data_IF_637473598898
#
_entry.id   IF_637473598898
#
_cell.length_a   1.000
_cell.length_b   1.000
_cell.length_c   1.000
_cell.angle_alpha   90.00
_cell.angle_beta   90.00
_cell.angle_gamma   90.00
#
_symmetry.space_group_name_H-M   'P 1'
#
loop_
_entity.id
_entity.type
_entity.pdbx_description
1 polymer ?
#
# COMPACT_ATOMS: atom_id res chain seq x y z
N UNK A 1 2.27 -14.12 -17.19
CA UNK A 1 1.34 -12.89 -16.94
C UNK A 1 0.61 -11.96 -18.19
N UNK A 2 -0.72 -11.40 -17.65
CA UNK A 2 -1.37 -11.00 -18.85
C UNK A 2 -1.24 -9.94 -19.16
N UNK A 3 -1.86 -9.63 -20.30
CA UNK A 3 -1.12 -8.37 -21.51
C UNK A 3 -1.39 -7.09 -20.96
N UNK A 4 -2.69 -7.04 -20.28
CA UNK A 4 -3.37 -5.83 -19.35
C UNK A 4 -2.48 -5.44 -18.39
N UNK A 5 -1.64 -6.50 -17.53
CA UNK A 5 -0.95 -6.15 -16.68
C UNK A 5 0.33 -5.83 -16.88
N UNK A 6 1.08 -6.60 -18.28
CA UNK A 6 2.19 -6.03 -19.26
C UNK A 6 2.21 -4.57 -19.54
N UNK A 7 1.15 -4.12 -19.91
CA UNK A 7 0.73 -2.98 -20.35
C UNK A 7 0.88 -1.45 -18.88
N UNK A 8 -0.14 -2.85 -17.94
CA UNK A 8 -0.27 -1.77 -16.63
C UNK A 8 0.88 -0.85 -16.66
N UNK A 9 1.84 -2.15 -15.87
CA UNK A 9 3.52 -1.65 -15.38
C UNK A 9 4.34 -0.75 -16.34
N UNK A 10 3.83 -1.03 -17.89
CA UNK A 10 5.02 -0.05 -18.69
C UNK A 10 4.17 1.33 -18.55
N UNK A 11 3.35 1.69 -18.45
CA UNK A 11 2.78 2.69 -17.96
C UNK A 11 2.96 3.98 -17.05
N UNK A 12 2.69 2.29 -16.10
CA UNK A 12 2.59 3.12 -14.61
C UNK A 12 3.96 3.34 -14.05
N UNK A 13 5.00 2.34 -14.52
CA UNK A 13 6.52 2.45 -13.84
C UNK A 13 7.76 2.36 -14.76
N UNK A 14 7.05 2.58 -16.26
CA UNK A 14 8.17 2.60 -17.45
C UNK A 14 9.51 1.56 -17.24
N UNK A 15 8.34 -0.12 -16.90
CA UNK A 15 9.17 -1.05 -16.65
C UNK A 15 10.12 -1.42 -18.21
N UNK A 16 10.98 -2.06 -18.70
CA UNK A 16 12.04 -2.43 -19.62
C UNK A 16 11.57 -4.13 -19.97
N UNK A 17 11.83 -4.65 -20.95
CA UNK A 17 11.51 -5.94 -21.31
C UNK A 17 12.43 -6.73 -20.18
N UNK A 18 13.75 -6.15 -19.94
CA UNK A 18 14.46 -7.41 -19.08
C UNK A 18 13.92 -6.99 -17.83
N UNK A 19 13.42 -6.16 -17.28
CA UNK A 19 12.26 -5.69 -16.06
C UNK A 19 11.55 -6.84 -15.69
N UNK A 20 10.82 -6.53 -16.71
CA UNK A 20 9.85 -7.69 -16.56
C UNK A 20 10.05 -9.15 -16.66
N UNK A 21 11.28 -9.43 -17.40
CA UNK A 21 11.74 -10.63 -17.48
C UNK A 21 12.61 -10.97 -15.77
N UNK A 22 12.46 -10.47 -14.87
CA UNK A 22 13.17 -10.27 -13.81
C UNK A 22 12.11 -10.09 -12.40
N UNK A 23 11.24 -9.38 -13.02
CA UNK A 23 9.99 -9.53 -12.40
C UNK A 23 9.30 -10.53 -12.13
N UNK A 24 9.07 -11.04 -13.14
CA UNK A 24 8.72 -12.80 -13.45
C UNK A 24 9.18 -13.63 -12.72
N UNK A 25 10.29 -13.69 -13.01
CA UNK A 25 11.63 -14.67 -12.08
C UNK A 25 11.54 -14.44 -10.73
N UNK A 26 11.94 -13.43 -10.35
CA UNK A 26 11.71 -12.76 -8.78
C UNK A 26 11.07 -12.40 -7.89
N UNK A 27 9.65 -12.25 -8.19
CA UNK A 27 8.73 -11.33 -7.30
C UNK A 27 7.22 -11.65 -7.79
N UNK A 28 6.96 -13.14 -6.95
CA UNK A 28 5.64 -13.70 -7.83
C UNK A 28 4.86 -12.65 -6.60
N UNK A 29 5.09 -12.30 -5.40
CA UNK A 29 4.21 -11.44 -4.38
C UNK A 29 3.23 -10.33 -5.31
N UNK A 30 4.42 -9.66 -6.39
CA UNK A 30 3.96 -8.58 -7.04
C UNK A 30 3.11 -8.62 -8.14
N UNK A 31 3.60 -9.83 -8.91
CA UNK A 31 2.67 -10.13 -9.76
C UNK A 31 1.33 -11.06 -9.35
N UNK A 32 1.05 -11.39 -8.36
CA UNK A 32 0.11 -11.44 -7.47
C UNK A 32 -0.98 -10.65 -7.55
N UNK A 33 0.16 -9.72 -6.73
CA UNK A 33 -1.11 -8.32 -6.60
C UNK A 33 -1.20 -7.79 -7.76
N UNK A 34 -0.31 -7.84 -9.04
CA UNK A 34 -0.86 -7.04 -10.26
C UNK A 34 -2.01 -7.57 -10.72
N UNK A 35 -2.15 -9.07 -10.62
CA UNK A 35 -3.46 -9.79 -10.94
C UNK A 35 -4.73 -9.35 -10.13
N UNK A 36 -4.98 -8.90 -9.16
CA UNK A 36 -6.13 -8.50 -8.20
C UNK A 36 -6.32 -6.97 -8.26
N UNK A 37 -5.32 -5.82 -8.71
CA UNK A 37 -5.09 -4.87 -8.59
C UNK A 37 -6.28 -3.89 -9.05
N UNK A 38 -7.19 -4.30 -9.57
CA UNK A 38 -8.35 -3.65 -9.74
C UNK A 38 -9.18 -4.17 -8.30
N UNK A 39 -9.33 -4.99 -7.69
CA UNK A 39 -10.24 -5.13 -6.85
C UNK A 39 -9.34 -4.48 -5.97
N UNK A 40 -8.17 -4.66 -5.26
CA UNK A 40 -7.27 -4.34 -4.28
C UNK A 40 -7.88 -2.48 -4.13
N UNK A 41 -7.78 -1.83 -5.32
CA UNK A 41 -8.10 0.22 -5.28
C UNK A 41 -9.90 0.35 -5.25
N UNK A 42 -10.00 -0.81 -4.56
CA UNK A 42 -11.69 -0.49 -4.06
C UNK A 42 -12.10 -0.65 -2.86
N UNK A 43 -10.46 -1.08 -2.14
CA UNK A 43 -11.02 -0.81 -0.74
C UNK A 43 -9.57 0.69 -0.19
N UNK A 44 -10.05 0.73 1.02
CA UNK A 44 -9.56 1.81 1.62
C UNK A 44 -9.03 1.10 3.36
N UNK A 45 -7.98 1.44 3.38
CA UNK A 45 -7.33 0.94 4.64
C UNK A 45 -8.04 1.96 5.55
N UNK A 46 -7.91 2.02 6.78
CA UNK A 46 -8.16 3.11 7.92
C UNK A 46 -7.42 2.61 9.06
N UNK A 47 -6.32 3.04 9.59
CA UNK A 47 -5.72 3.01 10.98
C UNK A 47 -5.71 4.16 12.07
N UNK A 48 -6.89 3.51 12.49
CA UNK A 48 -6.76 4.36 13.69
C UNK A 48 -6.13 4.47 15.39
N UNK A 49 -5.24 5.68 15.92
CA UNK A 49 -5.16 5.64 16.95
C UNK A 49 -5.83 5.39 18.32
N UNK A 50 -5.75 4.30 18.63
CA UNK A 50 -7.13 3.41 19.98
C UNK A 50 -6.38 3.77 20.91
N UNK A 51 -4.39 4.09 21.50
CA UNK A 51 -3.88 4.62 22.55
C UNK A 51 -2.77 5.63 22.16
N UNK A 52 -2.25 6.34 22.57
CA UNK A 52 -1.28 6.50 22.77
C UNK A 52 -0.45 7.56 24.29
N UNK A 53 0.70 6.96 24.24
CA UNK A 53 1.33 7.38 25.97
C UNK A 53 3.05 7.55 25.42
N UNK A 54 3.43 8.53 25.85
CA UNK A 54 4.78 9.03 25.43
C UNK A 54 5.34 9.40 23.83
N UNK A 55 4.29 9.82 23.33
CA UNK A 55 4.32 9.81 22.14
C UNK A 55 5.00 11.46 21.83
N UNK A 56 6.22 10.98 21.08
CA UNK A 56 6.83 12.69 20.77
C UNK A 56 5.98 13.33 19.37
N UNK A 57 5.64 12.30 18.82
CA UNK A 57 4.89 12.62 17.95
C UNK A 57 3.05 13.43 17.88
N UNK A 58 2.76 13.39 19.39
CA UNK A 58 1.57 13.91 19.79
C UNK A 58 0.44 13.40 19.03
N UNK A 59 0.65 11.84 18.56
CA UNK A 59 -0.38 11.26 18.22
C UNK A 59 -1.96 11.14 19.22
N UNK A 60 -2.72 11.42 18.88
CA UNK A 60 -4.08 11.33 19.86
C UNK A 60 -5.32 9.90 19.47
N UNK A 61 -5.99 9.38 20.26
CA UNK A 61 -6.99 8.27 19.69
C UNK A 61 -7.77 9.08 19.08
N UNK A 62 -8.17 8.56 18.00
CA UNK A 62 -9.73 8.92 17.61
C UNK A 62 -8.69 9.59 16.31
N UNK A 63 -7.41 9.83 16.06
CA UNK A 63 -6.83 10.30 14.87
C UNK A 63 -6.52 8.93 13.71
N UNK A 64 -6.69 9.23 12.98
CA UNK A 64 -6.72 8.69 11.50
C UNK A 64 -5.98 8.60 10.58
N UNK A 65 -4.96 7.75 10.11
CA UNK A 65 -4.09 7.11 8.81
C UNK A 65 -4.99 6.52 7.90
N UNK A 66 -5.02 6.98 6.92
CA UNK A 66 -5.72 6.63 5.65
C UNK A 66 -5.09 6.40 4.39
N UNK A 67 -4.74 5.09 4.45
CA UNK A 67 -3.84 4.41 3.22
C UNK A 67 -5.10 4.04 1.74
N UNK A 68 -5.37 3.97 1.02
CA UNK A 68 -5.60 4.07 -0.51
C UNK A 68 -5.35 3.72 -1.43
N UNK A 69 -5.54 3.58 -2.60
CA UNK A 69 -5.51 2.89 -3.77
C UNK A 69 -4.09 2.06 -3.84
N UNK A 70 -4.60 0.71 -3.15
CA UNK A 70 -3.63 -0.04 -3.39
C UNK A 70 -1.87 0.12 -1.98
N UNK A 71 -2.56 0.78 -1.27
CA UNK A 71 -0.94 1.28 -0.31
C UNK A 71 -0.86 2.41 -0.07
N UNK A 72 -1.16 3.32 -0.93
CA UNK A 72 -0.89 4.69 -1.14
C UNK A 72 -1.55 5.42 0.07
N UNK A 73 -0.73 6.15 1.10
CA UNK A 73 -1.50 7.26 1.97
C UNK A 73 -1.35 8.25 1.39
N UNK A 74 -2.96 8.38 2.03
CA UNK A 74 -4.00 9.94 2.04
C UNK A 74 -4.16 10.63 3.08
N UNK A 75 -3.20 11.58 2.49
CA UNK A 75 -2.76 12.70 3.66
C UNK A 75 -3.98 13.94 3.89
N UNK A 76 -4.84 13.53 2.80
CA UNK A 76 -5.71 14.82 2.70
C UNK A 76 -7.19 13.78 3.57
N UNK A 77 -7.17 13.04 3.40
CA UNK A 77 -7.97 12.12 4.00
C UNK A 77 -7.65 11.68 5.72
N UNK A 78 -6.65 12.09 6.00
CA UNK A 78 -5.57 11.52 7.11
C UNK A 78 -6.21 12.98 8.39
N UNK A 79 -6.39 12.30 9.27
CA UNK A 79 -6.93 13.01 10.89
C UNK A 79 -5.25 13.27 11.35
N UNK A 80 -4.52 12.18 11.41
CA UNK A 80 -3.36 12.04 12.33
C UNK A 80 -1.88 12.68 11.23
N UNK A 81 -1.28 13.60 12.00
CA UNK A 81 0.04 13.80 11.53
C UNK A 81 1.37 12.79 10.43
N UNK A 82 1.82 13.54 10.02
CA UNK A 82 3.05 12.74 9.08
C UNK A 82 3.77 11.55 9.83
N UNK A 83 3.89 10.53 10.62
CA UNK A 83 4.97 10.11 11.77
C UNK A 83 5.34 9.01 10.62
N UNK A 84 6.83 9.11 10.70
CA UNK A 84 7.11 7.69 9.61
C UNK A 84 7.68 6.37 11.05
N UNK A 85 7.50 6.56 12.38
CA UNK A 85 7.52 5.36 13.44
C UNK A 85 6.31 5.29 13.71
N UNK A 86 5.07 5.94 13.30
CA UNK A 86 3.88 5.15 13.43
C UNK A 86 3.57 4.47 12.20
N UNK A 87 3.96 5.35 10.60
CA UNK A 87 3.45 4.49 9.90
C UNK A 87 4.32 3.32 9.57
N UNK A 88 5.49 3.35 9.79
CA UNK A 88 6.42 1.74 9.60
C UNK A 88 5.99 0.55 9.48
N UNK A 89 5.65 0.17 11.02
CA UNK A 89 4.26 -1.02 11.78
C UNK A 89 3.30 -1.35 10.93
N UNK A 90 2.69 -0.36 10.55
CA UNK A 90 1.29 -0.22 9.38
C UNK A 90 1.72 -1.15 7.69
N UNK A 91 3.38 -0.89 7.00
CA UNK A 91 2.93 -1.26 6.02
C UNK A 91 2.95 -2.71 5.59
N UNK A 92 3.60 -3.69 6.66
CA UNK A 92 3.62 -4.84 6.96
C UNK A 92 2.32 -5.66 7.12
N UNK A 93 1.22 -4.98 8.13
CA UNK A 93 -0.26 -5.26 7.69
C UNK A 93 -0.65 -4.56 6.39
N UNK A 94 -0.86 -3.56 5.62
CA UNK A 94 -1.01 -3.54 4.24
C UNK A 94 -0.69 -4.27 3.61
N UNK A 95 -0.03 -4.76 3.85
CA UNK A 95 0.82 -6.00 2.55
C UNK A 95 -0.41 -7.32 3.00
N UNK A 96 -0.23 -7.82 4.05
CA UNK A 96 -0.94 -8.89 4.41
C UNK A 96 -2.71 -8.27 4.09
N UNK A 97 -3.23 -7.05 4.45
CA UNK A 97 -4.83 -7.15 4.41
C UNK A 97 -4.98 -7.26 2.82
N UNK A 98 -4.31 -7.07 2.03
CA UNK A 98 -4.51 -6.34 0.66
C UNK A 98 -4.22 -8.38 -0.25
N UNK A 99 -3.12 -9.16 0.53
CA UNK A 99 -3.63 -10.58 0.12
C UNK A 99 -4.56 -11.46 0.29
N UNK A 100 -5.34 -10.80 1.99
CA UNK A 100 -6.34 -11.31 2.19
C UNK A 100 -7.83 -11.24 1.63
N UNK A 101 -8.01 -10.13 0.88
CA UNK A 101 -8.78 -9.61 -0.19
C UNK A 101 -8.78 -10.81 -0.88
#
# INVERSE_FOLDING_TARGET
MDEKIRKMLKNGVNITHDDLVRLENNSPGVIKFMERVDDILKYRIVAEVTDSKYCFAQLKPGQRFVIDDGGVLNPGASTAPFCMRALGPLTGFVNSIIEMI
#
